data_IF_611896117161
#
_entry.id   IF_611896117161
#
_cell.length_a   1.000
_cell.length_b   1.000
_cell.length_c   1.000
_cell.angle_alpha   90.00
_cell.angle_beta   90.00
_cell.angle_gamma   90.00
#
_symmetry.space_group_name_H-M   'P 1'
#
loop_
_entity.id
_entity.type
_entity.pdbx_description
1 polymer ?
#
# COMPACT_ATOMS: atom_id res chain seq x y z
N UNK A 1 2.48 16.91 -26.81
CA UNK A 1 3.61 16.02 -26.72
C UNK A 1 4.23 15.48 -26.01
N UNK A 2 4.31 14.18 -25.44
CA UNK A 2 5.01 14.10 -24.19
C UNK A 2 6.15 13.38 -24.56
N UNK A 3 7.26 13.99 -23.78
CA UNK A 3 8.81 13.81 -23.64
C UNK A 3 9.06 12.15 -23.90
N UNK A 4 10.71 12.09 -24.62
CA UNK A 4 10.92 10.90 -24.71
C UNK A 4 10.84 9.79 -23.38
N UNK A 5 11.27 10.39 -22.15
CA UNK A 5 11.19 9.80 -20.87
C UNK A 5 9.48 9.70 -20.17
N UNK A 6 8.95 10.33 -20.71
CA UNK A 6 7.65 10.14 -20.14
C UNK A 6 6.61 8.51 -19.80
N UNK A 7 6.08 8.43 -18.97
CA UNK A 7 5.32 7.61 -19.09
C UNK A 7 4.48 7.40 -20.26
N UNK A 8 4.20 8.44 -20.58
CA UNK A 8 2.97 8.37 -22.02
C UNK A 8 3.59 8.28 -23.20
N UNK A 9 5.08 8.43 -23.53
CA UNK A 9 5.45 9.12 -25.07
C UNK A 9 4.67 8.22 -26.05
N UNK A 10 4.88 6.39 -25.81
CA UNK A 10 4.92 5.57 -26.81
C UNK A 10 2.97 5.21 -26.77
N UNK A 11 2.45 6.38 -26.51
CA UNK A 11 0.84 6.27 -26.78
C UNK A 11 0.42 7.29 -27.77
N UNK A 12 -0.41 6.13 -28.91
CA UNK A 12 -0.87 7.36 -30.07
C UNK A 12 -1.84 7.88 -29.39
N UNK A 13 -1.74 9.06 -30.01
CA UNK A 13 -2.75 9.80 -29.02
C UNK A 13 -4.44 9.39 -30.03
N UNK A 14 -5.55 9.45 -29.31
CA UNK A 14 -7.30 9.44 -30.18
C UNK A 14 -7.46 10.54 -30.30
N UNK A 15 -8.23 10.97 -31.72
CA UNK A 15 -9.01 11.84 -31.83
C UNK A 15 -10.49 11.33 -31.51
N UNK A 16 -10.64 12.36 -30.98
CA UNK A 16 -12.72 11.89 -30.88
C UNK A 16 -13.78 13.54 -31.38
N UNK A 17 -14.41 13.06 -32.46
CA UNK A 17 -15.29 14.00 -32.30
C UNK A 17 -16.40 14.31 -31.48
N UNK A 18 -16.86 15.80 -30.61
CA UNK A 18 -17.26 16.17 -30.14
C UNK A 18 -19.16 15.86 -30.89
N UNK A 19 -20.16 16.49 -29.98
CA UNK A 19 -21.29 16.10 -30.90
C UNK A 19 -21.60 17.37 -31.29
N UNK A 20 -20.65 18.30 -31.22
CA UNK A 20 -20.95 19.75 -32.21
C UNK A 20 -19.49 19.79 -33.49
N UNK A 21 -19.28 18.68 -33.75
CA UNK A 21 -18.39 18.42 -34.36
C UNK A 21 -16.84 19.24 -34.55
N UNK A 22 -16.51 19.28 -33.19
CA UNK A 22 -15.43 19.49 -32.98
C UNK A 22 -14.23 17.90 -32.62
N UNK A 23 -12.90 18.13 -33.55
CA UNK A 23 -12.20 17.24 -33.05
C UNK A 23 -11.14 17.79 -31.49
N UNK A 24 -11.13 16.96 -30.77
CA UNK A 24 -9.99 17.10 -29.30
C UNK A 24 -9.22 15.66 -29.77
N UNK A 25 -8.14 16.17 -29.68
CA UNK A 25 -6.92 14.78 -29.31
C UNK A 25 -6.73 14.65 -27.82
N UNK A 26 -6.75 13.38 -27.66
CA UNK A 26 -6.82 12.83 -26.03
C UNK A 26 -5.66 11.97 -26.02
N UNK A 27 -5.34 11.61 -24.86
CA UNK A 27 -3.94 10.42 -24.42
C UNK A 27 -4.90 8.85 -23.93
N UNK A 28 -5.12 8.02 -24.49
CA UNK A 28 -5.88 6.62 -23.97
C UNK A 28 -5.22 6.39 -22.67
N UNK A 29 -5.79 5.59 -21.97
CA UNK A 29 -5.62 4.70 -21.17
C UNK A 29 -4.25 4.03 -21.51
N UNK A 30 -3.21 4.37 -20.70
CA UNK A 30 -1.91 3.22 -20.54
C UNK A 30 -2.51 1.55 -19.90
N UNK A 31 -2.22 0.66 -20.57
CA UNK A 31 -2.47 -1.00 -19.87
C UNK A 31 -0.99 -0.67 -19.79
N UNK A 32 -0.95 -1.60 -18.73
CA UNK A 32 0.06 -1.92 -17.59
C UNK A 32 1.30 -3.15 -18.29
N UNK A 33 2.16 -3.04 -18.59
CA UNK A 33 2.88 -4.23 -19.22
C UNK A 33 3.51 -5.00 -17.94
N UNK A 34 3.53 -6.41 -18.76
CA UNK A 34 3.78 -7.55 -18.27
C UNK A 34 5.45 -7.33 -17.70
N UNK A 35 5.77 -6.61 -16.50
CA UNK A 35 7.54 -6.79 -16.45
C UNK A 35 8.04 -8.43 -15.93
N UNK A 36 8.19 -9.11 -16.47
CA UNK A 36 9.78 -9.64 -15.59
C UNK A 36 10.96 -9.14 -15.73
N UNK A 37 10.63 -9.17 -13.93
CA UNK A 37 12.19 -8.53 -13.58
C UNK A 37 12.87 -9.86 -12.88
N UNK A 38 14.23 -9.80 -12.87
CA UNK A 38 14.87 -10.45 -11.65
C UNK A 38 15.64 -9.86 -10.49
N UNK A 39 15.93 -8.60 -10.88
CA UNK A 39 16.12 -7.81 -9.59
C UNK A 39 15.49 -7.00 -8.71
N UNK A 40 15.40 -7.86 -7.28
CA UNK A 40 14.77 -7.28 -5.94
C UNK A 40 15.44 -6.53 -5.22
N UNK A 41 15.09 -5.18 -4.79
CA UNK A 41 15.10 -4.26 -3.73
C UNK A 41 14.68 -4.33 -2.83
N UNK A 42 15.58 -4.69 -1.30
CA UNK A 42 15.03 -4.80 -0.38
C UNK A 42 14.49 -3.23 -0.09
N UNK A 43 13.20 -2.93 0.76
CA UNK A 43 12.29 -1.99 1.03
C UNK A 43 13.28 -1.26 2.56
N UNK A 44 13.82 -0.29 2.56
CA UNK A 44 14.53 0.62 3.50
C UNK A 44 13.31 1.51 4.03
N UNK A 45 13.56 1.91 5.24
CA UNK A 45 12.47 3.17 5.95
C UNK A 45 12.59 4.60 4.87
N UNK A 46 14.07 4.79 4.38
CA UNK A 46 14.58 5.61 3.75
C UNK A 46 14.31 5.95 2.63
N UNK A 47 13.98 4.78 2.31
CA UNK A 47 13.83 4.72 0.73
C UNK A 47 12.33 5.50 0.01
N UNK A 48 12.59 6.09 -1.19
CA UNK A 48 12.10 6.89 -2.04
C UNK A 48 11.61 7.11 -3.22
N UNK A 49 10.88 6.81 -3.70
CA UNK A 49 10.82 6.65 -5.58
C UNK A 49 11.51 7.28 -6.08
N UNK A 50 11.90 8.12 -6.07
CA UNK A 50 12.79 9.33 -6.57
C UNK A 50 14.17 8.92 -6.56
N UNK A 51 14.49 8.96 -5.33
CA UNK A 51 16.02 7.99 -4.44
C UNK A 51 16.60 6.86 -5.34
N UNK A 52 15.17 5.86 -5.78
CA UNK A 52 15.24 4.29 -6.20
C UNK A 52 15.42 4.88 -7.71
N UNK A 53 14.92 5.44 -8.45
CA UNK A 53 14.90 5.62 -9.48
C UNK A 53 16.59 6.22 -9.80
N UNK A 54 16.65 7.12 -9.31
CA UNK A 54 18.00 7.71 -9.49
C UNK A 54 19.47 6.80 -9.10
N UNK A 55 18.85 6.05 -8.14
CA UNK A 55 19.89 4.64 -7.68
C UNK A 55 20.05 3.84 -8.81
N UNK A 56 19.01 3.04 -9.51
CA UNK A 56 19.00 2.44 -10.16
C UNK A 56 18.78 2.45 -11.85
N UNK A 57 18.42 3.75 -12.05
CA UNK A 57 18.35 4.59 -13.04
C UNK A 57 19.57 5.77 -13.79
N UNK A 58 19.95 6.06 -13.09
CA UNK A 58 20.64 7.10 -12.69
C UNK A 58 20.26 8.57 -12.91
N UNK A 59 18.20 8.58 -12.65
CA UNK A 59 17.37 9.31 -13.57
C UNK A 59 16.04 9.51 -12.42
N UNK A 60 16.31 10.72 -11.03
CA UNK A 60 15.53 10.50 -10.24
C UNK A 60 13.30 10.73 -10.64
N UNK A 61 13.14 11.27 -12.17
CA UNK A 61 12.20 11.70 -12.04
C UNK A 61 11.70 9.81 -13.26
N UNK A 62 12.42 8.85 -13.46
CA UNK A 62 11.78 7.56 -14.10
C UNK A 62 11.84 6.74 -12.71
N UNK A 63 10.69 7.38 -11.66
CA UNK A 63 10.51 6.21 -10.89
C UNK A 63 8.93 5.33 -11.44
N UNK A 64 8.34 5.77 -12.26
CA UNK A 64 7.42 5.28 -13.14
C UNK A 64 7.50 3.62 -13.35
N UNK A 65 8.47 3.16 -14.23
CA UNK A 65 9.24 1.70 -14.46
C UNK A 65 8.68 0.84 -13.17
N UNK A 66 9.03 1.67 -12.13
CA UNK A 66 9.25 0.38 -10.75
C UNK A 66 7.75 0.69 -9.94
N UNK A 67 6.86 1.75 -10.72
CA UNK A 67 5.54 1.58 -10.10
C UNK A 67 4.49 0.97 -10.96
N UNK A 68 5.33 0.60 -12.00
CA UNK A 68 4.39 -0.42 -13.24
C UNK A 68 5.02 -2.00 -12.96
N UNK A 69 5.88 -2.20 -12.59
CA UNK A 69 6.11 -3.07 -12.24
C UNK A 69 5.99 -4.09 -11.04
N UNK A 70 4.88 -3.09 -10.24
CA UNK A 70 4.55 -3.53 -8.85
C UNK A 70 3.22 -3.26 -8.80
N UNK A 71 2.26 -3.66 -9.35
CA UNK A 71 0.77 -3.30 -9.78
C UNK A 71 -0.20 -3.31 -8.73
N UNK A 72 0.47 -4.04 -7.61
CA UNK A 72 -0.08 -4.06 -6.09
C UNK A 72 -0.07 -3.13 -5.27
N UNK A 73 0.62 -2.00 -5.88
CA UNK A 73 0.65 -0.56 -5.21
C UNK A 73 -0.31 0.12 -5.99
N UNK A 74 -1.26 1.03 -5.35
CA UNK A 74 -2.48 1.56 -5.90
C UNK A 74 -1.27 2.91 -6.11
N UNK A 75 -0.34 2.92 -5.17
CA UNK A 75 0.17 4.16 -4.88
C UNK A 75 1.57 4.53 -4.75
N UNK A 76 2.18 5.72 -5.05
CA UNK A 76 3.89 5.33 -4.54
C UNK A 76 4.12 5.89 -3.59
N UNK A 77 3.18 6.32 -2.36
CA UNK A 77 3.17 6.63 -0.87
C UNK A 77 2.82 4.99 -0.08
N UNK A 78 2.02 3.96 -0.96
CA UNK A 78 1.95 3.06 -0.35
C UNK A 78 3.17 2.07 0.03
N UNK A 79 4.04 2.14 -1.21
CA UNK A 79 4.75 1.11 -1.29
C UNK A 79 6.32 2.25 -0.13
N UNK A 80 6.17 3.31 0.09
CA UNK A 80 7.06 3.50 1.57
C UNK A 80 6.41 3.52 2.63
N UNK A 81 5.33 3.14 2.56
CA UNK A 81 4.71 2.65 4.14
C UNK A 81 4.30 3.92 4.80
N UNK A 82 4.35 5.37 4.01
CA UNK A 82 3.21 6.98 4.17
C UNK A 82 2.09 6.91 4.16
N UNK A 83 1.55 6.18 4.19
CA UNK A 83 0.18 6.31 3.28
C UNK A 83 -0.94 6.72 4.91
N UNK A 84 -1.82 7.55 4.55
CA UNK A 84 -2.51 7.80 6.28
C UNK A 84 -2.90 6.14 6.49
N UNK A 85 -3.46 5.70 5.69
CA UNK A 85 -4.18 3.84 5.63
C UNK A 85 -2.81 3.06 5.84
N UNK A 86 -3.21 2.72 7.75
CA UNK A 86 -2.14 1.75 7.81
C UNK A 86 -2.81 0.37 8.37
N UNK A 87 -1.70 -0.48 8.22
CA UNK A 87 -1.95 -1.83 8.68
C UNK A 87 -1.34 -2.31 9.83
N UNK A 88 -2.06 -2.70 11.35
CA UNK A 88 -1.24 -2.62 12.73
C UNK A 88 -1.48 -4.46 13.12
N UNK A 89 -0.95 -5.23 13.75
CA UNK A 89 -0.84 -6.82 14.04
C UNK A 89 -0.88 -6.02 15.78
N UNK A 90 -1.56 -6.62 16.74
CA UNK A 90 -1.95 -6.59 17.49
C UNK A 90 -2.08 -7.84 17.88
N UNK A 91 -0.68 -7.84 18.60
CA UNK A 91 -0.69 -9.92 19.45
C UNK A 91 -1.42 -9.26 20.93
N UNK A 92 -2.31 -10.53 21.05
CA UNK A 92 -2.85 -10.50 22.22
C UNK A 92 -2.77 -11.41 22.99
N UNK A 93 -2.67 -12.02 24.78
CA UNK A 93 -2.25 -12.40 25.65
C UNK A 93 -3.53 -13.34 25.19
N UNK A 94 -3.40 -14.61 24.89
CA UNK A 94 -4.79 -16.21 24.68
C UNK A 94 -5.24 -15.66 26.43
N UNK A 95 -6.56 -16.10 26.17
CA UNK A 95 -7.50 -16.15 27.07
C UNK A 95 -8.86 -16.68 26.63
N UNK A 96 -8.79 -17.73 27.34
CA UNK A 96 -10.38 -19.16 27.15
C UNK A 96 -11.77 -18.44 27.28
N UNK A 97 -11.84 -17.07 27.57
CA UNK A 97 -13.09 -16.55 27.23
C UNK A 97 -13.07 -15.75 26.43
N UNK A 98 -12.42 -15.83 25.36
CA UNK A 98 -12.37 -14.43 24.67
C UNK A 98 -13.59 -13.76 24.10
N UNK A 99 -13.98 -12.54 24.03
CA UNK A 99 -15.07 -11.93 23.29
C UNK A 99 -15.06 -11.40 22.23
N UNK A 100 -14.94 -11.81 21.13
CA UNK A 100 -14.25 -11.86 19.50
C UNK A 100 -15.16 -10.94 19.35
N UNK A 101 -16.48 -11.51 19.19
CA UNK A 101 -17.59 -10.96 18.46
C UNK A 101 -17.55 -9.32 19.05
N UNK A 102 -17.13 -8.95 20.66
CA UNK A 102 -17.90 -7.70 20.92
C UNK A 102 -16.49 -6.59 20.45
N UNK A 103 -15.05 -7.23 21.00
CA UNK A 103 -14.15 -6.57 20.43
C UNK A 103 -14.38 -6.18 18.82
N UNK A 104 -14.58 -7.15 18.05
CA UNK A 104 -14.88 -6.65 16.87
C UNK A 104 -15.93 -5.91 16.36
N UNK A 105 -17.13 -5.65 17.17
CA UNK A 105 -17.88 -4.63 16.89
C UNK A 105 -17.82 -3.68 17.47
N UNK A 106 -16.90 -3.35 18.68
CA UNK A 106 -16.30 -1.91 19.35
C UNK A 106 -14.87 -1.60 18.55
N UNK A 107 -14.13 -2.36 17.32
CA UNK A 107 -13.30 -1.61 16.46
C UNK A 107 -13.87 -0.86 15.64
N UNK A 108 -15.00 -1.99 14.62
CA UNK A 108 -15.39 -1.69 13.42
C UNK A 108 -16.56 -0.13 13.54
N UNK A 109 -16.63 0.24 15.08
CA UNK A 109 -17.25 1.31 14.76
C UNK A 109 -16.46 2.16 15.31
N UNK A 110 -15.28 2.26 15.12
CA UNK A 110 -14.29 3.54 15.44
C UNK A 110 -14.15 4.16 14.02
N UNK A 111 -14.14 5.35 14.03
CA UNK A 111 -14.12 5.90 13.22
C UNK A 111 -12.57 6.27 12.19
N UNK A 112 -12.13 5.98 11.24
CA UNK A 112 -11.32 5.37 10.73
C UNK A 112 -10.83 3.97 10.53
N UNK A 113 -11.31 3.65 11.20
CA UNK A 113 -11.09 2.09 10.67
C UNK A 113 -11.37 1.42 9.65
N UNK A 114 -11.24 0.57 8.95
CA UNK A 114 -11.18 0.30 7.57
C UNK A 114 -11.32 -0.88 7.32
N UNK A 115 -10.51 -2.06 8.19
CA UNK A 115 -10.60 -3.36 8.49
C UNK A 115 -10.04 -3.88 9.71
N UNK A 116 -11.06 -5.02 10.47
CA UNK A 116 -10.65 -5.84 11.28
C UNK A 116 -10.50 -7.57 11.19
N UNK A 117 -9.39 -8.06 11.25
CA UNK A 117 -9.17 -9.27 11.21
C UNK A 117 -8.83 -9.91 11.80
N UNK A 118 -8.97 -10.60 12.68
CA UNK A 118 -9.04 -11.78 13.75
C UNK A 118 -8.13 -13.05 13.53
N UNK A 119 -7.39 -13.47 14.40
CA UNK A 119 -6.22 -14.49 13.74
C UNK A 119 -6.00 -14.83 15.29
N UNK A 120 -7.22 -16.15 15.41
CA UNK A 120 -7.08 -16.70 16.38
C UNK A 120 -7.08 -18.42 16.44
N UNK A 121 -5.84 -19.20 16.46
CA UNK A 121 -5.04 -20.25 16.21
C UNK A 121 -5.11 -21.19 17.39
N UNK A 122 -5.17 -22.71 17.46
CA UNK A 122 -5.39 -23.31 18.15
C UNK A 122 -3.86 -23.51 18.74
N UNK A 123 -3.12 -23.14 18.16
CA UNK A 123 -1.48 -23.15 18.16
C UNK A 123 -1.36 -21.84 19.15
N UNK A 124 -1.65 -21.19 19.99
CA UNK A 124 -1.98 -20.00 20.77
C UNK A 124 -1.65 -19.04 20.64
N UNK A 125 -1.73 -18.46 19.07
CA UNK A 125 -1.26 -17.43 18.74
C UNK A 125 -2.99 -16.44 18.54
N UNK A 126 -3.06 -15.52 19.28
CA UNK A 126 -4.15 -14.66 19.16
C UNK A 126 -3.80 -13.48 19.12
N UNK A 127 -3.83 -12.59 18.03
CA UNK A 127 -4.03 -11.51 17.49
C UNK A 127 -5.41 -10.80 16.65
N UNK A 128 -5.15 -9.07 16.13
CA UNK A 128 -6.10 -8.30 15.86
C UNK A 128 -4.89 -7.71 14.64
N UNK A 129 -5.37 -8.00 13.11
CA UNK A 129 -4.84 -7.05 12.54
C UNK A 129 -6.05 -6.25 12.35
N UNK A 130 -5.58 -4.61 12.10
CA UNK A 130 -6.59 -3.64 11.90
C UNK A 130 -6.08 -2.95 10.90
N UNK A 131 -6.57 -2.68 9.71
CA UNK A 131 -6.14 -1.57 8.85
C UNK A 131 -6.90 0.12 9.09
N UNK A 132 -6.66 0.96 9.23
CA UNK A 132 -6.99 2.32 9.34
C UNK A 132 -6.40 3.54 9.38
N UNK A 133 -7.15 4.36 9.10
CA UNK A 133 -6.58 5.51 8.71
C UNK A 133 -6.10 6.85 9.79
N UNK A 134 -4.62 6.47 9.97
CA UNK A 134 -4.14 7.48 10.83
C UNK A 134 -4.43 8.81 11.16
N UNK A 135 -5.24 9.23 10.16
CA UNK A 135 -5.49 11.01 10.57
C UNK A 135 -6.70 10.94 11.41
N UNK A 136 -7.48 9.84 11.58
CA UNK A 136 -8.85 9.90 12.35
C UNK A 136 -8.70 9.23 13.46
N UNK A 137 -7.46 7.86 13.94
CA UNK A 137 -7.31 7.04 14.91
C UNK A 137 -5.86 6.99 14.67
N UNK A 138 -5.55 6.52 16.25
CA UNK A 138 -3.99 6.32 16.29
C UNK A 138 -3.82 5.02 17.06
N UNK A 139 -2.47 4.33 17.32
CA UNK A 139 -2.68 3.08 17.85
C UNK A 139 -3.12 2.79 19.38
N UNK A 140 -2.64 4.35 19.79
CA UNK A 140 -3.08 4.28 21.36
C UNK A 140 -4.44 4.29 21.53
N UNK A 141 -5.38 4.76 20.92
CA UNK A 141 -6.81 4.54 20.90
C UNK A 141 -7.21 3.64 20.11
N UNK A 142 -6.82 2.67 19.84
CA UNK A 142 -6.99 1.47 19.43
C UNK A 142 -6.48 0.81 20.75
N UNK A 143 -5.40 0.39 21.18
CA UNK A 143 -4.94 -0.29 21.79
C UNK A 143 -5.94 0.34 23.52
N UNK A 144 -6.57 0.98 23.46
CA UNK A 144 -7.29 1.60 24.34
C UNK A 144 -8.54 0.59 24.09
N UNK A 145 -9.33 0.84 22.84
CA UNK A 145 -10.48 -0.20 22.39
C UNK A 145 -9.75 -1.24 22.71
N UNK A 146 -9.21 -1.72 22.79
CA UNK A 146 -8.81 -3.70 22.72
C UNK A 146 -8.80 -3.62 23.88
N UNK A 147 -8.44 -2.99 24.94
CA UNK A 147 -8.00 -2.96 26.49
C UNK A 147 -9.56 -3.09 26.94
N UNK A 148 -10.21 -2.11 26.51
CA UNK A 148 -11.95 -2.30 26.99
C UNK A 148 -12.46 -3.21 26.62
N UNK A 149 -12.34 -3.68 25.94
CA UNK A 149 -13.04 -4.83 25.18
C UNK A 149 -12.53 -6.46 26.13
N UNK A 150 -11.55 -5.85 27.48
CA UNK A 150 -11.19 -7.15 28.24
C UNK A 150 -10.03 -7.55 27.72
N UNK A 151 -8.97 -7.35 26.31
CA UNK A 151 -7.78 -8.42 25.59
C UNK A 151 -6.47 -7.46 26.25
N UNK A 152 -5.27 -8.40 26.47
CA UNK A 152 -4.79 -7.67 26.57
C UNK A 152 -3.60 -7.64 25.74
N UNK A 153 -2.96 -6.05 24.97
CA UNK A 153 -2.00 -6.10 23.86
C UNK A 153 -1.05 -6.34 24.72
N UNK A 154 -0.42 -7.32 24.01
CA UNK A 154 1.36 -8.13 24.23
C UNK A 154 2.56 -7.56 23.61
N UNK A 155 2.21 -7.01 22.06
CA UNK A 155 2.86 -6.31 21.23
C UNK A 155 2.15 -5.97 19.98
N UNK A 156 2.35 -4.29 19.79
CA UNK A 156 1.81 -4.03 18.27
C UNK A 156 2.99 -3.96 17.48
N UNK A 157 2.83 -4.32 16.34
CA UNK A 157 3.49 -4.74 15.06
C UNK A 157 3.02 -3.87 13.95
N UNK A 158 3.67 -2.80 13.48
CA UNK A 158 2.88 -2.07 12.23
C UNK A 158 3.66 -3.04 10.90
N UNK A 159 2.81 -3.58 10.42
CA UNK A 159 2.78 -4.37 8.95
C UNK A 159 3.45 -3.34 7.73
N UNK A 160 4.20 -2.76 8.19
CA UNK A 160 5.23 -2.22 6.96
C UNK A 160 6.01 -2.93 6.42
N UNK A 161 5.88 -2.60 4.72
CA UNK A 161 6.97 -3.37 3.88
C UNK A 161 8.26 -3.33 3.94
N UNK A 162 8.79 -2.31 4.74
CA UNK A 162 10.40 -2.21 5.05
C UNK A 162 10.48 -3.75 5.40
N UNK A 163 11.61 -4.10 4.78
CA UNK A 163 12.64 -5.29 4.58
C UNK A 163 11.73 -6.65 3.40
N UNK A 164 11.00 -5.97 2.92
CA UNK A 164 10.24 -6.37 1.65
C UNK A 164 10.84 -6.54 0.54
N UNK A 165 10.73 -7.63 -0.27
CA UNK A 165 11.34 -7.45 -1.69
C UNK A 165 10.48 -6.22 -3.09
N UNK A 166 10.90 -5.70 -3.41
CA UNK A 166 10.36 -4.53 -4.40
C UNK A 166 11.27 -5.26 -5.90
N UNK A 167 10.11 -5.47 -6.73
CA UNK A 167 10.84 -5.71 -8.58
C UNK A 167 11.39 -4.09 -8.90
N UNK A 168 12.58 -4.14 -9.05
CA UNK A 168 12.97 -3.38 -9.98
C UNK A 168 13.21 -3.83 -11.35
N UNK A 169 12.80 -3.23 -12.61
CA UNK A 169 12.40 -3.90 -14.08
C UNK A 169 14.00 -3.14 -14.46
N UNK A 170 14.82 -3.73 -15.58
CA UNK A 170 15.87 -3.24 -15.80
C UNK A 170 15.81 -2.04 -16.52
N UNK A 171 16.86 -1.07 -17.04
CA UNK A 171 16.65 0.12 -17.41
C UNK A 171 16.36 -0.04 -19.03
N UNK A 172 15.33 0.03 -19.57
CA UNK A 172 15.48 -0.59 -21.03
C UNK A 172 14.24 -0.96 -21.66
N UNK A 173 13.26 -1.87 -20.09
CA UNK A 173 12.62 -2.82 -20.85
C UNK A 173 11.28 -1.68 -21.12
N UNK A 174 11.14 -1.63 -22.19
CA UNK A 174 9.51 -1.41 -23.07
C UNK A 174 9.16 -2.57 -23.58
#
# INVERSE_FOLDING_TARGET
MFNKTSRYYSLPPVVTTDAQGRERESTPFRLLPRLSGTFFHTLQAVDRFDNLAYRYYQKSLHWWPIADANPEFLSPWALLGKEPVITQRFNLAWMADSPWSDLYQQLVAIIGVNTVQIVDTWLGESAVIITFNSLNTNTDALTAAITAAKFTVTSVETQNRIGKPLLIPPAGSR
#
